data_IF_255827638525
#
_entry.id   IF_255827638525
#
_cell.length_a   1.000
_cell.length_b   1.000
_cell.length_c   1.000
_cell.angle_alpha   90.00
_cell.angle_beta   90.00
_cell.angle_gamma   90.00
#
_symmetry.space_group_name_H-M   'P 1'
#
loop_
_entity.id
_entity.type
_entity.pdbx_description
1 polymer ?
#
# COMPACT_ATOMS: atom_id res chain seq x y z
N UNK A 1 -10.01 25.40 24.69
CA UNK A 1 -10.37 25.98 23.95
C UNK A 1 -11.98 26.17 24.22
N UNK A 2 -12.19 27.29 24.44
CA UNK A 2 -13.84 27.90 24.14
C UNK A 2 -13.51 28.52 23.14
N UNK A 3 -13.28 28.14 21.53
CA UNK A 3 -13.47 29.07 20.51
C UNK A 3 -14.95 28.93 20.40
N UNK A 4 -15.50 30.44 20.36
CA UNK A 4 -17.16 30.51 20.74
C UNK A 4 -17.78 30.35 19.26
N UNK A 5 -18.63 29.27 19.45
CA UNK A 5 -19.80 28.90 18.08
C UNK A 5 -20.64 30.37 18.04
N UNK A 6 -20.11 31.07 16.79
CA UNK A 6 -20.63 32.32 16.33
C UNK A 6 -22.15 32.20 16.38
N UNK A 7 -22.99 32.79 17.16
CA UNK A 7 -24.57 32.24 16.87
C UNK A 7 -25.15 33.45 15.73
N UNK A 8 -24.21 33.83 15.37
CA UNK A 8 -24.63 35.19 13.91
C UNK A 8 -25.76 34.34 13.36
N UNK A 9 -26.80 34.55 13.26
CA UNK A 9 -27.40 33.46 12.31
C UNK A 9 -26.32 33.95 10.59
N UNK A 10 -26.17 32.79 10.03
CA UNK A 10 -25.84 32.77 8.53
C UNK A 10 -26.21 34.05 7.42
N UNK A 11 -25.67 34.59 7.04
CA UNK A 11 -26.03 35.54 5.95
C UNK A 11 -25.80 34.98 4.85
N UNK A 12 -26.95 34.30 3.86
CA UNK A 12 -26.36 33.47 3.00
C UNK A 12 -26.08 34.16 1.60
N UNK A 13 -26.03 35.53 1.62
CA UNK A 13 -25.76 36.47 0.54
C UNK A 13 -24.31 36.94 0.96
N UNK A 14 -23.85 36.85 1.94
CA UNK A 14 -23.01 37.72 2.19
C UNK A 14 -21.36 36.74 2.59
N UNK A 15 -22.03 35.35 3.07
CA UNK A 15 -21.16 34.63 3.58
C UNK A 15 -20.10 33.59 2.27
N UNK A 16 -18.89 34.21 2.26
CA UNK A 16 -18.00 33.35 1.57
C UNK A 16 -17.39 31.92 1.68
N UNK A 17 -18.13 31.64 2.84
CA UNK A 17 -17.45 30.31 3.07
C UNK A 17 -18.73 29.34 2.59
N UNK A 18 -20.03 29.99 2.98
CA UNK A 18 -21.27 29.25 2.78
C UNK A 18 -21.79 28.64 1.26
N UNK A 19 -21.34 30.08 0.04
CA UNK A 19 -21.11 30.20 -0.99
C UNK A 19 -19.97 29.48 -1.56
N UNK A 20 -18.99 29.40 -1.01
CA UNK A 20 -18.10 28.54 -1.52
C UNK A 20 -18.12 26.88 -1.44
N UNK A 21 -19.16 26.55 0.11
CA UNK A 21 -18.90 25.07 0.20
C UNK A 21 -20.49 24.45 -0.96
N UNK A 22 -21.47 25.52 -0.79
CA UNK A 22 -22.42 25.45 -1.54
C UNK A 22 -22.20 25.55 -3.36
N UNK A 23 -21.18 26.16 -3.84
CA UNK A 23 -20.69 25.20 -5.05
C UNK A 23 -19.80 23.75 -5.45
N UNK A 24 -18.82 23.77 -4.07
CA UNK A 24 -18.62 22.94 -4.08
C UNK A 24 -19.11 21.21 -4.02
N UNK A 25 -20.44 21.40 -3.20
CA UNK A 25 -21.32 20.33 -3.19
C UNK A 25 -22.20 20.86 -4.98
N UNK A 26 -22.67 21.58 -5.55
CA UNK A 26 -23.40 21.96 -6.53
C UNK A 26 -22.25 21.05 -7.47
N UNK A 27 -20.77 21.10 -7.89
CA UNK A 27 -20.16 20.63 -8.26
C UNK A 27 -20.04 19.02 -8.77
N UNK A 28 -20.10 18.42 -7.19
CA UNK A 28 -20.35 17.30 -6.54
C UNK A 28 -21.54 16.63 -7.27
N UNK A 29 -22.53 17.08 -7.11
CA UNK A 29 -24.01 16.52 -7.63
C UNK A 29 -23.98 17.03 -8.96
N UNK A 30 -23.69 18.12 -9.85
CA UNK A 30 -23.74 18.17 -11.46
C UNK A 30 -23.00 17.14 -11.96
N UNK A 31 -21.98 17.03 -11.30
CA UNK A 31 -21.14 16.28 -12.73
C UNK A 31 -21.12 14.81 -12.08
N UNK A 32 -21.44 14.03 -10.69
CA UNK A 32 -21.49 12.34 -10.53
C UNK A 32 -23.13 12.11 -11.84
N UNK A 33 -23.94 12.74 -12.19
CA UNK A 33 -25.15 12.09 -13.02
C UNK A 33 -24.13 12.22 -14.64
N UNK A 34 -22.81 12.94 -14.77
CA UNK A 34 -22.78 13.07 -16.18
C UNK A 34 -21.42 12.05 -16.00
N UNK A 35 -20.77 11.72 -15.38
CA UNK A 35 -19.58 10.99 -15.21
C UNK A 35 -19.95 9.60 -15.07
N UNK A 36 -21.80 9.24 -14.80
CA UNK A 36 -22.13 7.89 -14.81
C UNK A 36 -23.96 8.28 -14.93
N UNK A 37 -24.29 7.89 -15.38
CA UNK A 37 -25.94 8.03 -15.42
C UNK A 37 -26.85 7.10 -13.89
N UNK A 38 -25.92 6.51 -13.90
CA UNK A 38 -26.23 5.03 -12.40
C UNK A 38 -26.82 5.84 -11.07
N UNK A 39 -26.49 6.86 -10.86
CA UNK A 39 -26.47 8.33 -10.12
C UNK A 39 -27.50 8.90 -10.13
N UNK A 40 -28.36 9.14 -11.73
CA UNK A 40 -29.51 10.18 -11.75
C UNK A 40 -30.50 9.96 -10.51
N UNK A 41 -30.98 9.03 -10.04
CA UNK A 41 -32.09 8.44 -9.07
C UNK A 41 -31.39 8.98 -7.63
N UNK A 42 -30.21 8.74 -7.32
CA UNK A 42 -29.80 9.30 -5.22
C UNK A 42 -29.34 10.90 -5.59
N UNK A 43 -29.05 11.52 -7.20
CA UNK A 43 -29.12 12.73 -7.00
C UNK A 43 -29.95 13.36 -6.35
N UNK A 44 -31.25 12.70 -7.25
CA UNK A 44 -32.70 13.72 -7.34
C UNK A 44 -33.04 13.70 -5.87
N UNK A 45 -32.92 12.29 -5.62
CA UNK A 45 -33.67 11.90 -3.88
C UNK A 45 -32.51 12.90 -2.66
N UNK A 46 -31.20 12.85 -3.30
CA UNK A 46 -30.49 14.05 -1.92
C UNK A 46 -30.87 15.01 -2.25
N UNK A 47 -31.07 15.92 -3.03
CA UNK A 47 -31.38 17.16 -3.47
C UNK A 47 -32.79 17.34 -2.84
N UNK A 48 -33.88 16.48 -3.13
CA UNK A 48 -35.26 16.66 -2.65
C UNK A 48 -35.26 16.36 -1.13
N UNK A 49 -34.47 15.77 -0.66
CA UNK A 49 -34.17 15.35 1.18
C UNK A 49 -34.05 16.70 1.86
N UNK A 50 -33.39 17.44 1.14
CA UNK A 50 -32.96 18.84 1.80
C UNK A 50 -33.99 20.09 1.73
N UNK A 51 -34.93 20.07 0.81
CA UNK A 51 -36.31 21.01 1.15
C UNK A 51 -35.74 22.30 0.08
N UNK A 52 -35.84 23.33 0.30
CA UNK A 52 -35.29 24.81 -0.04
C UNK A 52 -34.14 24.87 -0.20
N UNK A 53 -32.93 24.31 0.53
CA UNK A 53 -31.69 23.99 -0.46
C UNK A 53 -31.31 23.38 -0.99
N UNK A 54 -32.25 22.32 -1.43
CA UNK A 54 -32.59 21.39 -2.96
C UNK A 54 -33.08 22.46 -4.18
N UNK A 55 -33.84 23.62 -3.78
CA UNK A 55 -33.94 23.86 -4.70
C UNK A 55 -32.89 25.36 -5.04
N UNK A 56 -31.99 25.66 -4.09
CA UNK A 56 -30.81 26.43 -4.40
C UNK A 56 -29.95 25.75 -5.31
N UNK A 57 -29.83 24.74 -5.02
CA UNK A 57 -28.57 23.27 -5.55
C UNK A 57 -28.94 23.36 -7.07
N UNK A 58 -30.69 22.60 -7.50
CA UNK A 58 -31.08 22.80 -8.19
C UNK A 58 -30.59 23.79 -9.41
N UNK A 59 -30.98 24.84 -9.07
CA UNK A 59 -30.46 26.19 -9.72
C UNK A 59 -29.59 26.55 -10.19
N UNK A 60 -28.28 26.33 -9.03
CA UNK A 60 -27.07 26.40 -9.06
C UNK A 60 -26.39 24.96 -10.08
N UNK A 61 -27.03 24.03 -10.18
CA UNK A 61 -26.72 22.65 -11.07
C UNK A 61 -27.03 23.00 -12.52
N UNK A 62 -28.61 23.78 -12.57
CA UNK A 62 -28.69 23.92 -13.90
C UNK A 62 -27.98 25.31 -14.83
N UNK A 63 -26.90 26.35 -13.91
CA UNK A 63 -26.23 27.32 -14.16
C UNK A 63 -24.82 26.76 -14.32
N UNK A 64 -24.66 26.04 -13.95
CA UNK A 64 -22.98 24.58 -14.00
C UNK A 64 -23.49 24.52 -15.51
N UNK A 65 -24.51 23.59 -15.49
CA UNK A 65 -24.77 22.79 -16.69
C UNK A 65 -24.86 23.78 -18.19
N UNK A 66 -24.93 25.11 -17.84
CA UNK A 66 -24.85 25.92 -19.38
C UNK A 66 -23.51 25.95 -19.23
N UNK A 67 -22.70 26.30 -18.15
CA UNK A 67 -21.03 26.36 -18.59
C UNK A 67 -20.84 25.40 -19.02
N UNK A 68 -21.30 23.92 -19.25
CA UNK A 68 -20.50 22.71 -19.50
C UNK A 68 -21.25 22.57 -21.38
N UNK A 69 -20.15 22.79 -22.06
CA UNK A 69 -20.53 22.76 -23.49
C UNK A 69 -20.28 21.42 -24.47
N UNK A 70 -19.61 20.92 -23.61
CA UNK A 70 -18.68 19.59 -23.87
C UNK A 70 -18.03 18.65 -23.07
N UNK A 71 -18.11 17.71 -23.01
CA UNK A 71 -16.93 16.14 -22.79
C UNK A 71 -15.94 16.37 -22.26
N UNK A 72 -14.95 17.40 -23.44
CA UNK A 72 -13.60 17.82 -22.67
C UNK A 72 -13.98 19.08 -21.99
N UNK A 73 -14.46 19.66 -21.26
CA UNK A 73 -14.94 20.98 -20.65
C UNK A 73 -15.35 20.11 -19.23
N UNK A 74 -16.24 19.56 -19.63
CA UNK A 74 -16.26 18.48 -18.31
C UNK A 74 -15.34 17.88 -17.46
N UNK A 75 -14.73 17.12 -18.75
CA UNK A 75 -12.94 16.35 -17.67
C UNK A 75 -12.09 17.54 -17.59
N UNK A 76 -11.99 18.89 -18.11
CA UNK A 76 -10.79 19.83 -17.74
C UNK A 76 -11.37 20.41 -16.06
N UNK A 77 -12.67 20.75 -16.29
CA UNK A 77 -13.20 21.54 -14.87
C UNK A 77 -13.05 20.02 -13.96
N UNK A 78 -13.18 19.09 -14.02
CA UNK A 78 -12.87 17.69 -13.12
C UNK A 78 -11.92 18.17 -12.56
N UNK A 79 -10.52 17.76 -13.76
CA UNK A 79 -8.70 17.87 -13.25
C UNK A 79 -8.64 18.66 -12.64
N UNK A 80 -9.36 20.22 -12.93
CA UNK A 80 -8.97 21.55 -11.74
C UNK A 80 -9.41 21.19 -10.63
N UNK A 81 -10.69 20.18 -10.26
CA UNK A 81 -10.90 21.01 -9.10
C UNK A 81 -10.34 19.39 -7.91
N UNK A 82 -10.19 18.04 -8.51
CA UNK A 82 -9.79 17.13 -8.20
C UNK A 82 -8.57 16.58 -8.38
N UNK A 83 -7.82 16.09 -7.01
CA UNK A 83 -6.75 14.97 -6.90
C UNK A 83 -6.75 13.67 -7.39
N UNK A 84 -7.61 13.37 -7.02
CA UNK A 84 -8.02 11.51 -7.05
C UNK A 84 -9.37 11.29 -8.34
N UNK A 85 -9.28 9.97 -8.43
CA UNK A 85 -10.66 9.67 -9.45
C UNK A 85 -11.91 10.16 -8.65
N UNK A 86 -12.62 10.49 -9.21
CA UNK A 86 -14.28 11.04 -8.78
C UNK A 86 -15.00 9.44 -8.58
N UNK A 87 -15.54 9.09 -7.23
CA UNK A 87 -16.93 8.44 -6.96
C UNK A 87 -15.86 7.09 -6.65
N UNK A 88 -15.07 6.62 -6.37
CA UNK A 88 -14.20 6.03 -5.76
C UNK A 88 -14.57 5.08 -4.44
N UNK A 89 -15.77 5.91 -3.94
CA UNK A 89 -16.07 5.73 -2.58
C UNK A 89 -17.75 4.78 -3.07
N UNK A 90 -17.58 4.43 -4.24
CA UNK A 90 -18.77 3.41 -4.60
C UNK A 90 -18.47 1.87 -4.84
N UNK A 91 -19.63 1.22 -4.49
CA UNK A 91 -19.35 -0.39 -4.63
C UNK A 91 -19.07 -1.07 -3.20
N UNK A 92 -18.49 -2.48 -3.64
CA UNK A 92 -18.29 -2.96 -2.40
C UNK A 92 -16.66 -2.87 -1.67
N UNK A 93 -16.04 -2.09 -2.98
CA UNK A 93 -14.59 -1.90 -2.48
C UNK A 93 -14.57 -0.78 -2.37
N UNK A 94 -13.87 0.11 -1.46
CA UNK A 94 -13.28 1.65 -2.03
C UNK A 94 -11.33 1.73 -2.25
N UNK A 95 -10.87 2.39 -3.03
CA UNK A 95 -10.04 2.93 -3.28
C UNK A 95 -9.16 4.17 -2.57
N UNK A 96 -8.33 4.68 -2.02
CA UNK A 96 -8.01 5.78 -2.13
C UNK A 96 -6.26 5.59 -3.01
N UNK A 97 -6.56 6.33 -3.06
CA UNK A 97 -4.79 6.65 -4.06
C UNK A 97 -4.53 8.32 -4.44
N UNK A 98 -2.93 8.18 -4.18
CA UNK A 98 -2.48 9.58 -4.04
C UNK A 98 -0.64 9.53 -4.59
N UNK A 99 -0.20 10.35 -4.87
CA UNK A 99 1.34 10.30 -5.08
C UNK A 99 1.80 11.04 -4.16
N UNK A 100 2.96 10.26 -3.63
CA UNK A 100 3.77 10.80 -2.62
C UNK A 100 5.41 10.52 -2.71
N UNK A 101 6.08 11.45 -2.51
CA UNK A 101 7.48 10.79 -2.51
C UNK A 101 7.82 9.98 -3.74
N UNK A 102 7.56 9.99 -4.68
CA UNK A 102 7.87 9.02 -5.73
C UNK A 102 6.79 7.63 -6.14
N UNK A 103 5.73 7.41 -5.15
CA UNK A 103 5.55 6.06 -5.27
C UNK A 103 3.37 6.46 -5.39
N UNK A 104 3.64 5.89 -6.03
CA UNK A 104 1.64 5.66 -6.13
C UNK A 104 1.18 4.61 -5.19
N UNK A 105 0.73 5.49 -4.07
CA UNK A 105 -0.18 4.77 -3.00
C UNK A 105 -1.31 4.71 -3.29
N UNK A 106 -1.78 2.99 -3.27
CA UNK A 106 -3.40 2.77 -3.33
C UNK A 106 -3.39 1.78 -2.14
N UNK A 107 -4.47 2.11 -1.28
CA UNK A 107 -5.56 1.73 -0.27
C UNK A 107 -6.15 0.80 -0.32
N UNK A 108 -6.90 -0.65 -0.52
CA UNK A 108 -8.01 -1.19 -0.93
C UNK A 108 -8.66 -1.90 0.41
N UNK A 109 -9.87 -1.06 0.46
CA UNK A 109 -10.84 -2.10 1.81
C UNK A 109 -12.45 -1.98 0.95
N UNK A 110 -13.02 -3.22 2.32
CA UNK A 110 -14.27 -3.19 2.07
C UNK A 110 -14.84 -1.79 2.13
N UNK A 111 -16.34 -1.60 1.67
CA UNK A 111 -16.74 -0.06 1.89
C UNK A 111 -17.90 -0.51 2.62
N UNK A 112 -17.92 -0.73 3.72
CA UNK A 112 -18.93 -1.28 4.85
C UNK A 112 -18.59 0.16 5.90
N UNK A 113 -19.79 0.52 6.84
CA UNK A 113 -19.94 0.68 8.11
C UNK A 113 -18.83 1.20 8.91
N UNK A 114 -18.03 -0.05 9.23
CA UNK A 114 -16.95 -0.56 9.89
C UNK A 114 -15.40 -0.16 9.38
N UNK A 115 -15.05 -0.71 8.15
CA UNK A 115 -14.55 -0.96 7.79
C UNK A 115 -13.64 0.49 7.30
N UNK A 116 -15.07 1.02 6.34
CA UNK A 116 -14.59 2.20 6.25
C UNK A 116 -13.66 3.38 6.98
N UNK A 117 -14.54 3.39 8.34
CA UNK A 117 -13.77 4.46 9.68
C UNK A 117 -12.51 3.74 9.53
N UNK A 118 -11.86 2.48 9.77
CA UNK A 118 -10.79 1.91 10.20
C UNK A 118 -9.82 2.71 9.42
N UNK A 119 -10.03 2.57 8.07
CA UNK A 119 -9.14 2.54 6.49
C UNK A 119 -9.33 3.95 6.49
N UNK A 120 -10.16 4.75 6.52
CA UNK A 120 -9.72 6.05 6.47
C UNK A 120 -8.86 7.09 7.87
N UNK A 121 -8.95 6.39 8.78
CA UNK A 121 -7.92 6.71 10.13
C UNK A 121 -6.34 5.96 9.53
N UNK A 122 -6.26 4.90 9.19
CA UNK A 122 -5.09 4.20 8.54
C UNK A 122 -4.99 5.32 7.22
N UNK A 123 -5.17 5.97 6.55
CA UNK A 123 -4.78 6.68 5.07
C UNK A 123 -4.47 8.14 5.94
N UNK A 124 -5.30 8.53 6.92
CA UNK A 124 -4.73 9.80 7.81
C UNK A 124 -3.60 9.68 8.00
N UNK A 125 -3.26 8.56 8.78
CA UNK A 125 -1.77 8.49 9.50
C UNK A 125 -0.81 8.66 8.69
N UNK A 126 -0.96 7.64 7.30
CA UNK A 126 0.13 7.52 6.34
C UNK A 126 0.02 8.82 5.32
N UNK A 127 -0.61 9.26 5.50
CA UNK A 127 -0.64 10.99 4.50
C UNK A 127 0.48 11.87 5.41
N UNK A 128 0.16 11.73 6.84
CA UNK A 128 0.61 12.47 7.98
C UNK A 128 2.29 12.21 7.91
N UNK A 129 2.45 10.87 8.38
CA UNK A 129 3.53 9.86 8.12
C UNK A 129 4.82 10.83 6.42
N UNK A 130 4.10 10.48 5.72
CA UNK A 130 4.54 10.67 4.37
C UNK A 130 5.00 12.27 4.70
N UNK A 131 4.00 12.93 5.15
CA UNK A 131 4.18 14.42 5.07
C UNK A 131 5.28 14.96 5.82
N UNK A 132 5.92 14.13 6.97
CA UNK A 132 6.92 14.37 7.86
C UNK A 132 7.66 13.95 7.61
N UNK A 133 7.88 13.01 6.82
CA UNK A 133 9.40 12.44 5.67
C UNK A 133 9.65 13.49 4.98
N UNK A 134 8.71 13.90 4.33
CA UNK A 134 9.41 14.60 3.12
C UNK A 134 9.83 15.69 3.69
N UNK A 135 9.01 16.61 5.04
CA UNK A 135 9.62 17.72 5.63
C UNK A 135 10.68 17.62 6.37
N UNK A 136 11.31 15.99 6.54
CA UNK A 136 12.89 15.42 7.35
C UNK A 136 13.52 15.91 6.38
N UNK A 137 14.99 16.49 7.00
CA UNK A 137 16.23 16.36 6.43
C UNK A 137 16.97 15.57 6.16
N UNK A 138 16.20 14.22 6.43
CA UNK A 138 16.86 12.87 6.58
C UNK A 138 15.51 12.47 5.21
N UNK A 139 16.68 12.03 4.42
CA UNK A 139 16.53 11.11 3.12
C UNK A 139 16.15 9.54 3.47
N UNK A 140 15.02 9.17 3.32
CA UNK A 140 14.33 7.67 3.59
C UNK A 140 14.71 6.80 2.65
N UNK A 141 15.30 7.54 1.12
CA UNK A 141 15.46 6.37 0.24
C UNK A 141 14.74 5.31 -0.31
N UNK A 142 13.40 5.87 -0.40
CA UNK A 142 12.20 5.38 -0.60
C UNK A 142 12.23 4.76 -2.10
N UNK A 143 12.08 4.22 -2.32
CA UNK A 143 12.12 3.15 -4.37
C UNK A 143 10.47 4.19 -4.89
N UNK A 144 11.22 4.51 -6.11
CA UNK A 144 9.71 4.98 -6.83
C UNK A 144 9.50 4.34 -7.69
N UNK A 145 8.19 3.80 -6.91
CA UNK A 145 7.26 2.32 -7.23
C UNK A 145 5.54 2.60 -7.39
N UNK A 146 4.96 1.77 -7.48
CA UNK A 146 3.82 1.48 -7.29
C UNK A 146 3.22 0.97 -5.53
N UNK A 147 2.69 1.04 -4.80
CA UNK A 147 2.58 0.14 -3.64
C UNK A 147 0.97 -0.13 -3.34
N UNK A 148 0.84 -1.00 -3.28
CA UNK A 148 -0.89 -1.60 -2.93
C UNK A 148 -1.07 -2.26 -1.64
N UNK A 149 -1.81 -1.53 -0.63
CA UNK A 149 -2.35 -2.30 0.76
C UNK A 149 -3.42 -2.40 0.79
N UNK A 150 -3.99 -4.17 0.86
CA UNK A 150 -5.45 -3.97 1.18
C UNK A 150 -5.66 -4.35 2.76
N UNK A 151 -6.60 -3.61 2.98
CA UNK A 151 -6.84 -3.56 4.64
C UNK A 151 -7.68 -4.70 4.76
N UNK A 152 -7.40 -5.14 5.86
CA UNK A 152 -8.60 -6.24 6.45
C UNK A 152 -8.54 -6.03 8.17
N UNK A 153 -9.78 -6.55 8.92
CA UNK A 153 -10.23 -6.42 10.13
C UNK A 153 -9.61 -7.77 10.68
N UNK A 154 -9.27 -7.47 11.71
CA UNK A 154 -8.65 -8.16 12.51
C UNK A 154 -8.82 -8.14 13.93
N UNK A 155 -9.26 -9.42 14.65
CA UNK A 155 -9.13 -8.78 15.97
C UNK A 155 -8.18 -9.05 16.60
N UNK A 156 -6.76 -10.13 16.46
CA UNK A 156 -5.83 -9.82 16.87
C UNK A 156 -4.92 -8.69 16.00
N UNK A 157 -4.15 -8.29 16.76
CA UNK A 157 -2.37 -7.54 16.23
C UNK A 157 -1.84 -8.59 15.57
N UNK A 158 -1.82 -8.24 14.19
CA UNK A 158 -0.70 -9.14 12.83
C UNK A 158 -0.41 -8.26 12.01
N UNK A 159 1.48 -8.40 12.40
CA UNK A 159 2.14 -7.57 11.04
C UNK A 159 1.87 -7.77 9.53
N UNK A 160 1.66 -6.68 9.21
CA UNK A 160 1.62 -6.29 7.54
C UNK A 160 2.08 -7.82 7.22
N UNK A 161 1.78 -8.09 5.83
CA UNK A 161 2.18 -9.55 5.33
C UNK A 161 2.45 -9.02 3.75
N UNK A 162 3.59 -9.03 3.26
CA UNK A 162 4.15 -8.83 1.78
C UNK A 162 3.36 -9.94 0.98
N UNK A 163 3.16 -9.18 -0.37
CA UNK A 163 2.36 -10.45 -1.32
C UNK A 163 3.84 -10.49 -2.20
N UNK A 164 4.05 -11.46 -3.21
CA UNK A 164 4.73 -11.27 -4.12
C UNK A 164 4.06 -10.65 -5.63
N UNK A 165 4.85 -10.05 -5.93
CA UNK A 165 4.89 -9.26 -7.65
C UNK A 165 5.94 -8.01 -8.14
N UNK A 166 5.68 -8.83 -9.17
CA UNK A 166 7.00 -8.17 -10.32
C UNK A 166 7.04 -7.13 -10.38
N UNK A 167 5.63 -6.19 -10.60
CA UNK A 167 5.66 -4.69 -11.19
C UNK A 167 5.19 -3.36 -10.21
N UNK A 168 4.94 -4.21 -8.73
CA UNK A 168 4.42 -3.04 -7.89
C UNK A 168 4.75 -3.98 -6.50
N UNK A 169 4.65 -3.27 -5.46
CA UNK A 169 4.72 -3.75 -3.91
C UNK A 169 3.59 -3.97 -3.27
N UNK A 170 3.17 -5.27 -3.02
CA UNK A 170 1.61 -5.08 -2.00
C UNK A 170 1.71 -5.61 -1.12
N UNK A 171 0.88 -5.01 0.19
CA UNK A 171 0.74 -5.65 1.35
C UNK A 171 -0.53 -5.75 1.81
N UNK A 172 -1.13 -6.75 2.79
CA UNK A 172 -2.00 -6.72 3.07
C UNK A 172 -2.18 -6.88 4.99
N UNK A 173 -2.56 -5.83 5.13
CA UNK A 173 -2.24 -4.92 6.38
C UNK A 173 -3.38 -5.51 7.49
N UNK A 174 -3.80 -5.73 8.75
CA UNK A 174 -4.39 -6.06 9.54
C UNK A 174 -4.84 -4.84 10.47
N UNK A 175 -5.79 -4.56 10.43
CA UNK A 175 -6.13 -3.04 11.37
C UNK A 175 -7.83 -3.95 12.69
N UNK A 176 -7.36 -3.15 13.63
CA UNK A 176 -8.57 -3.25 14.79
C UNK A 176 -9.37 -2.78 14.28
N UNK A 177 -10.95 -3.39 14.85
CA UNK A 177 -12.08 -2.43 15.01
C UNK A 177 -11.82 -1.12 16.72
N UNK A 178 -11.85 -0.04 16.46
CA UNK A 178 -11.62 0.55 17.48
C UNK A 178 -12.59 1.61 18.42
N UNK A 179 -13.26 1.09 19.73
CA UNK A 179 -14.63 1.81 19.92
C UNK A 179 -14.42 2.94 21.44
N UNK A 180 -13.21 2.85 21.75
CA UNK A 180 -13.37 3.29 23.21
C UNK A 180 -12.88 4.53 23.41
N UNK A 181 -13.75 5.27 24.47
CA UNK A 181 -13.37 6.64 24.92
C UNK A 181 -11.92 7.02 25.77
N UNK A 182 -11.66 6.12 26.21
CA UNK A 182 -10.36 6.27 26.72
C UNK A 182 -8.95 6.90 26.15
N UNK A 183 -8.96 7.86 26.39
CA UNK A 183 -7.50 8.42 25.94
C UNK A 183 -5.76 6.94 25.63
N UNK A 184 -5.39 6.32 26.66
CA UNK A 184 -4.65 5.40 26.74
C UNK A 184 -4.70 4.61 25.62
N UNK A 185 -6.35 4.05 25.11
CA UNK A 185 -6.52 3.10 24.38
C UNK A 185 -6.52 3.40 22.78
N UNK A 186 -6.87 5.13 22.83
CA UNK A 186 -7.00 5.91 21.59
C UNK A 186 -4.94 6.20 21.41
N UNK A 187 -4.59 6.25 22.05
CA UNK A 187 -2.84 6.42 21.62
C UNK A 187 -2.49 4.73 21.38
N UNK A 188 -2.98 3.66 22.01
CA UNK A 188 -2.70 2.22 21.70
C UNK A 188 -2.62 2.11 20.18
N UNK A 189 -3.94 2.62 19.66
CA UNK A 189 -4.99 2.03 18.63
C UNK A 189 -3.90 3.11 17.10
N UNK A 190 -3.52 4.51 17.57
CA UNK A 190 -2.89 5.05 17.22
C UNK A 190 -1.45 4.63 16.41
N UNK A 191 -1.02 4.02 17.49
CA UNK A 191 0.54 3.80 17.74
C UNK A 191 0.66 2.41 17.38
N UNK A 192 -0.28 1.26 17.07
CA UNK A 192 -0.70 0.50 16.12
C UNK A 192 -0.51 0.36 14.81
N UNK A 193 -1.55 1.43 14.59
CA UNK A 193 -1.68 1.63 13.21
C UNK A 193 0.00 2.09 12.83
N UNK A 194 0.55 3.10 13.36
CA UNK A 194 1.55 3.85 13.16
C UNK A 194 2.98 2.24 13.03
N UNK A 195 3.16 1.44 13.80
CA UNK A 195 4.24 0.47 13.63
C UNK A 195 3.84 -0.66 12.40
N UNK A 196 2.43 -0.53 11.80
CA UNK A 196 2.68 -1.35 10.44
C UNK A 196 2.77 -0.88 9.37
N UNK A 197 2.61 0.62 9.59
CA UNK A 197 3.37 1.63 8.55
C UNK A 197 4.84 1.99 8.70
N UNK A 198 5.40 1.93 9.57
CA UNK A 198 7.07 1.79 10.03
C UNK A 198 7.40 0.99 9.17
N UNK A 199 6.85 -0.24 9.55
CA UNK A 199 7.08 -1.97 8.91
C UNK A 199 7.34 -1.91 7.22
N UNK A 200 5.68 -1.35 6.77
CA UNK A 200 5.94 -1.02 5.11
C UNK A 200 6.79 -0.06 4.53
N UNK A 201 7.14 1.04 5.24
CA UNK A 201 7.87 2.00 4.84
C UNK A 201 8.78 1.60 5.54
N UNK A 202 9.76 0.84 6.31
CA UNK A 202 11.16 0.35 6.33
C UNK A 202 11.29 -1.05 4.54
N UNK A 203 10.50 -1.42 4.88
CA UNK A 203 11.05 -2.47 3.59
C UNK A 203 11.11 -2.02 2.26
N UNK A 204 9.93 -1.08 1.64
CA UNK A 204 10.59 -0.31 0.86
C UNK A 204 11.67 0.82 0.76
N UNK A 205 12.35 0.92 1.87
CA UNK A 205 13.45 1.93 2.26
C UNK A 205 14.64 1.21 1.54
N UNK A 206 15.52 1.81 1.17
CA UNK A 206 17.15 1.63 0.47
C UNK A 206 18.00 2.02 1.72
N UNK A 207 17.67 2.01 2.83
CA UNK A 207 18.45 2.44 4.00
C UNK A 207 18.43 0.43 4.77
N UNK A 208 19.69 0.76 5.39
CA UNK A 208 19.87 -0.36 6.35
C UNK A 208 18.36 0.00 7.29
N UNK A 209 18.29 -1.09 8.02
CA UNK A 209 17.09 -1.19 9.20
C UNK A 209 17.48 -0.27 10.22
N UNK A 210 18.89 -0.19 10.88
CA UNK A 210 19.15 0.70 12.06
C UNK A 210 19.12 2.02 11.72
N UNK A 211 19.27 1.95 10.27
CA UNK A 211 19.76 4.00 9.86
C UNK A 211 18.42 4.14 9.61
N UNK A 212 16.98 3.49 8.96
CA UNK A 212 15.95 3.87 8.58
C UNK A 212 15.49 4.01 10.51
N UNK A 213 15.08 2.81 11.33
CA UNK A 213 14.92 3.17 12.41
C UNK A 213 14.96 4.31 13.32
N UNK A 214 16.03 4.91 13.02
CA UNK A 214 16.69 6.26 13.69
C UNK A 214 16.35 7.43 12.85
N UNK A 215 16.31 7.73 11.88
CA UNK A 215 15.48 8.39 10.83
C UNK A 215 13.96 8.34 11.18
N UNK A 216 13.18 7.35 11.07
CA UNK A 216 11.81 7.26 11.71
C UNK A 216 12.10 7.69 13.30
N UNK A 217 12.68 7.79 14.29
CA UNK A 217 12.22 7.45 15.85
C UNK A 217 12.59 9.47 15.61
N UNK A 218 13.51 9.95 15.08
CA UNK A 218 13.82 11.67 14.43
C UNK A 218 12.48 12.02 14.51
N UNK A 219 11.46 11.67 13.27
CA UNK A 219 10.58 12.21 13.37
C UNK A 219 9.42 12.26 14.80
N UNK A 220 9.71 11.73 15.56
CA UNK A 220 8.94 11.62 17.00
C UNK A 220 9.50 12.58 17.76
N UNK A 221 11.00 12.91 18.21
CA UNK A 221 11.46 13.28 18.62
C UNK A 221 11.56 14.76 18.18
N UNK A 222 11.95 15.04 17.10
CA UNK A 222 12.46 16.33 16.12
C UNK A 222 10.89 16.97 15.10
N UNK A 223 10.10 16.36 14.78
CA UNK A 223 8.60 16.67 14.18
C UNK A 223 7.58 16.54 14.93
N UNK A 224 7.02 16.10 16.24
CA UNK A 224 5.95 16.05 16.86
C UNK A 224 5.31 14.82 16.58
N UNK A 225 5.75 13.74 15.43
CA UNK A 225 5.43 13.20 14.83
C UNK A 225 3.61 12.36 15.68
N UNK A 226 4.31 12.18 17.23
CA UNK A 226 3.02 11.42 17.74
C UNK A 226 1.96 12.57 17.77
N UNK A 227 2.37 13.58 18.15
CA UNK A 227 1.06 15.01 18.22
C UNK A 227 0.44 14.74 17.42
N UNK A 228 0.81 14.55 16.27
CA UNK A 228 0.01 15.08 14.79
C UNK A 228 -0.69 13.63 14.52
N UNK A 229 -0.29 12.50 14.92
CA UNK A 229 -0.76 11.23 14.66
C UNK A 229 -2.03 11.05 15.90
N UNK A 230 -1.78 11.46 16.81
CA UNK A 230 -2.34 11.52 18.27
C UNK A 230 -3.60 12.60 17.71
N UNK A 231 -4.90 12.38 17.78
CA UNK A 231 -6.62 13.19 18.11
C UNK A 231 -6.66 13.08 19.53
N UNK A 232 -7.63 13.81 19.48
CA UNK A 232 -8.33 13.56 21.29
C UNK A 232 -9.17 12.72 21.30
N UNK A 233 -9.63 12.59 19.97
CA UNK A 233 -10.86 11.30 19.94
C UNK A 233 -9.78 10.60 18.97
N UNK A 234 -10.18 9.42 18.63
CA UNK A 234 -10.29 8.59 17.28
C UNK A 234 -10.80 8.83 16.59
N UNK A 235 -10.20 8.68 15.33
CA UNK A 235 -11.22 9.42 13.83
C UNK A 235 -12.40 8.21 13.74
N UNK A 236 -12.25 7.15 13.71
CA UNK A 236 -13.28 6.24 13.99
C UNK A 236 -14.19 6.25 14.87
N UNK A 237 -14.54 6.81 16.14
CA UNK A 237 -15.36 7.27 16.86
C UNK A 237 -16.41 8.93 16.16
N UNK A 238 -15.35 9.44 16.24
CA UNK A 238 -15.61 10.69 15.22
C UNK A 238 -16.84 10.34 13.60
N UNK A 239 -16.17 9.75 13.63
CA UNK A 239 -16.92 9.17 11.80
C UNK A 239 -18.07 8.95 12.08
N UNK A 240 -18.28 7.70 13.12
CA UNK A 240 -19.59 6.91 13.49
C UNK A 240 -20.80 7.79 14.01
N UNK A 241 -19.65 8.28 15.18
CA UNK A 241 -21.20 9.90 15.55
C UNK A 241 -21.98 10.76 14.74
N UNK A 242 -21.01 11.01 14.04
CA UNK A 242 -21.53 12.12 12.54
C UNK A 242 -22.26 11.32 11.63
N UNK A 243 -21.65 10.60 11.40
CA UNK A 243 -22.39 9.14 9.81
C UNK A 243 -22.99 8.43 10.65
N UNK A 244 -24.27 8.12 11.39
CA UNK A 244 -24.97 6.93 11.86
C UNK A 244 -24.94 5.92 10.87
N UNK A 245 -24.90 4.57 11.20
CA UNK A 245 -25.02 3.29 10.64
C UNK A 245 -26.17 3.37 9.63
N UNK A 246 -27.39 3.94 9.60
CA UNK A 246 -29.01 4.02 9.10
C UNK A 246 -28.89 5.35 7.85
N UNK A 247 -27.81 6.07 8.01
CA UNK A 247 -27.71 7.27 6.60
C UNK A 247 -26.56 6.55 5.92
N UNK A 248 -25.60 5.99 6.60
CA UNK A 248 -24.58 5.44 6.03
C UNK A 248 -24.82 4.62 5.24
N UNK A 249 -25.82 3.17 5.27
CA UNK A 249 -26.78 2.14 4.83
C UNK A 249 -27.83 3.04 3.46
N UNK A 250 -28.42 4.20 4.11
CA UNK A 250 -29.51 4.63 3.06
C UNK A 250 -28.80 5.04 1.81
N UNK A 251 -27.82 5.19 1.90
CA UNK A 251 -27.26 5.70 0.44
C UNK A 251 -26.82 4.54 -0.87
N UNK A 252 -27.23 3.12 -0.41
CA UNK A 252 -26.94 1.92 -1.19
C UNK A 252 -25.52 1.81 -1.97
N UNK A 253 -24.61 2.19 -1.47
CA UNK A 253 -23.29 2.22 -1.87
C UNK A 253 -23.00 1.05 -3.23
N UNK A 254 -23.22 -0.35 -2.16
CA UNK A 254 -23.30 -1.08 -2.77
C UNK A 254 -24.01 -2.05 -4.36
N UNK A 255 -24.86 -1.44 -4.22
CA UNK A 255 -25.82 -1.19 -5.33
C UNK A 255 -25.55 -0.51 -6.90
N UNK A 256 -24.34 0.09 -6.67
CA UNK A 256 -23.79 0.82 -7.69
C UNK A 256 -22.87 -0.05 -7.94
N UNK A 257 -22.23 0.17 -9.27
CA UNK A 257 -21.21 0.08 -10.27
C UNK A 257 -20.04 0.74 -9.99
N UNK A 258 -18.66 0.77 -9.21
CA UNK A 258 -17.39 1.45 -10.22
C UNK A 258 -17.51 1.74 -11.21
N UNK A 259 -17.52 3.06 -11.15
CA UNK A 259 -17.14 4.19 -12.43
C UNK A 259 -16.29 4.07 -13.49
N UNK A 260 -15.59 3.93 -14.29
CA UNK A 260 -14.33 4.11 -15.60
C UNK A 260 -14.48 5.23 -15.41
N UNK A 261 -13.40 5.85 -15.22
CA UNK A 261 -12.90 6.88 -15.49
C UNK A 261 -11.91 6.93 -16.64
N UNK A 262 -12.18 8.02 -17.65
CA UNK A 262 -10.65 8.19 -18.68
C UNK A 262 -9.96 8.95 -18.31
N UNK A 263 -9.60 9.69 -16.86
CA UNK A 263 -9.24 11.15 -16.73
C UNK A 263 -7.48 10.95 -16.01
N UNK A 264 -6.55 11.21 -16.08
CA UNK A 264 -5.36 11.39 -15.64
C UNK A 264 -5.67 11.69 -14.37
N UNK A 265 -5.22 10.63 -13.46
CA UNK A 265 -5.68 10.94 -11.72
C UNK A 265 -4.68 9.36 -11.36
N UNK A 266 -4.01 9.39 -9.97
CA UNK A 266 -4.25 10.71 -9.19
C UNK A 266 -3.32 11.30 -9.63
N UNK A 267 -3.52 12.62 -9.15
CA UNK A 267 -2.74 13.76 -9.66
C UNK A 267 -1.35 13.64 -8.79
N UNK A 268 0.02 13.96 -9.88
CA UNK A 268 1.76 14.00 -8.64
C UNK A 268 1.21 15.51 -8.14
N UNK A 269 1.65 14.72 -6.98
CA UNK A 269 2.03 15.96 -5.80
C UNK A 269 3.45 16.60 -5.63
N UNK A 270 3.29 17.89 -6.09
CA UNK A 270 4.16 19.04 -6.45
C UNK A 270 4.91 19.28 -4.72
N UNK A 271 4.49 18.77 -3.97
CA UNK A 271 5.43 19.42 -2.54
C UNK A 271 6.13 18.01 -2.24
N UNK A 272 5.50 17.02 -2.50
CA UNK A 272 6.32 15.81 -1.64
C UNK A 272 7.18 14.76 -3.18
N UNK A 273 7.37 15.72 -4.01
CA UNK A 273 8.09 15.09 -5.17
C UNK A 273 9.04 14.05 -4.67
N UNK A 274 9.88 13.08 -5.36
CA UNK A 274 11.07 12.09 -5.14
C UNK A 274 12.17 12.71 -5.34
N UNK A 275 13.11 12.51 -4.61
CA UNK A 275 14.68 12.96 -4.34
C UNK A 275 15.30 11.87 -5.70
N UNK A 276 15.60 11.98 -6.92
CA UNK A 276 15.67 11.97 -8.22
C UNK A 276 17.29 11.68 -8.37
N UNK A 277 17.92 12.74 -7.60
CA UNK A 277 19.34 12.79 -7.61
C UNK A 277 20.11 10.62 -6.91
N UNK A 278 20.97 10.55 -7.46
CA UNK A 278 22.05 9.61 -6.92
C UNK A 278 22.37 9.80 -5.54
N UNK A 279 21.85 8.54 -4.89
CA UNK A 279 22.32 8.89 -2.94
C UNK A 279 23.90 8.79 -3.19
N UNK A 280 24.33 9.24 -2.28
CA UNK A 280 25.74 9.77 -1.93
C UNK A 280 26.07 8.00 -1.59
N UNK A 281 25.30 7.20 -0.94
CA UNK A 281 25.73 6.23 -0.42
C UNK A 281 25.76 5.11 -1.76
N UNK A 282 25.18 5.41 -2.18
CA UNK A 282 25.36 4.55 -3.57
C UNK A 282 26.28 4.30 -4.55
N UNK A 283 26.85 3.28 -4.58
CA UNK A 283 27.98 2.80 -5.89
C UNK A 283 27.90 1.96 -6.63
N UNK A 284 28.02 2.64 -8.18
CA UNK A 284 26.89 1.59 -9.07
C UNK A 284 27.81 0.40 -9.58
N UNK A 285 29.17 0.85 -9.58
CA UNK A 285 30.19 0.22 -9.59
C UNK A 285 30.25 -1.31 -9.00
N UNK A 286 30.35 -0.93 -7.79
CA UNK A 286 30.38 -2.02 -6.51
C UNK A 286 28.91 -2.51 -6.89
N UNK A 287 27.79 -2.31 -6.65
CA UNK A 287 26.62 -2.79 -7.24
C UNK A 287 26.68 -3.59 -8.34
N UNK A 288 26.75 -3.31 -9.48
CA UNK A 288 26.75 -4.02 -10.66
C UNK A 288 27.95 -4.96 -10.41
N UNK A 289 29.38 -4.79 -9.43
CA UNK A 289 30.13 -6.13 -9.20
C UNK A 289 29.61 -6.95 -8.40
N UNK A 290 28.20 -6.71 -7.51
CA UNK A 290 27.69 -7.63 -6.35
C UNK A 290 26.57 -8.29 -7.39
N UNK A 291 25.83 -7.57 -8.03
CA UNK A 291 25.12 -8.58 -8.67
C UNK A 291 25.77 -9.32 -9.67
N UNK A 292 27.26 -9.08 -10.65
CA UNK A 292 27.49 -10.21 -11.15
C UNK A 292 28.05 -11.23 -10.36
N UNK A 293 28.61 -11.17 -9.34
CA UNK A 293 28.92 -12.12 -8.42
C UNK A 293 28.01 -12.80 -7.95
N UNK A 294 26.27 -12.27 -7.73
CA UNK A 294 25.53 -13.33 -7.28
C UNK A 294 25.18 -13.98 -8.76
N UNK A 295 24.59 -13.64 -9.44
CA UNK A 295 24.49 -14.78 -10.65
C UNK A 295 25.64 -16.03 -11.15
N UNK A 296 27.16 -15.33 -11.06
CA UNK A 296 28.45 -16.19 -11.64
C UNK A 296 28.25 -17.00 -9.92
N UNK A 297 28.23 -16.73 -8.89
CA UNK A 297 28.23 -18.20 -8.05
C UNK A 297 27.05 -18.85 -7.94
N UNK A 298 25.70 -18.10 -7.95
CA UNK A 298 24.32 -19.10 -8.02
C UNK A 298 24.87 -20.23 -9.44
N UNK A 299 25.25 -19.35 -10.44
CA UNK A 299 25.60 -20.46 -11.80
C UNK A 299 26.02 -21.77 -11.50
N UNK A 300 27.44 -21.24 -11.09
CA UNK A 300 28.62 -22.34 -10.58
C UNK A 300 27.44 -23.43 -9.60
N UNK A 301 26.70 -23.11 -8.56
CA UNK A 301 26.53 -24.50 -8.05
C UNK A 301 25.18 -25.18 -9.01
N UNK A 302 24.77 -24.38 -9.86
CA UNK A 302 23.65 -25.01 -10.49
C UNK A 302 22.90 -25.40 -12.19
N UNK A 303 24.38 -24.94 -12.63
CA UNK A 303 24.41 -24.69 -14.33
C UNK A 303 24.01 -26.17 -14.75
N UNK A 304 24.36 -27.30 -14.51
CA UNK A 304 24.34 -28.60 -14.87
C UNK A 304 23.19 -29.36 -14.49
N UNK A 305 22.15 -29.18 -13.34
CA UNK A 305 20.85 -29.09 -12.77
C UNK A 305 19.51 -28.01 -14.28
N UNK A 306 20.16 -26.81 -14.23
CA UNK A 306 19.70 -25.44 -14.80
C UNK A 306 19.66 -26.24 -16.55
N UNK A 307 20.72 -26.74 -17.10
CA UNK A 307 21.07 -27.04 -18.35
C UNK A 307 19.84 -28.21 -18.74
N UNK A 308 20.09 -29.15 -17.84
CA UNK A 308 19.16 -30.84 -18.05
C UNK A 308 17.33 -29.80 -17.77
N UNK A 309 17.52 -29.10 -16.95
CA UNK A 309 15.67 -28.95 -16.83
C UNK A 309 14.96 -28.29 -17.75
N UNK A 310 16.22 -27.09 -18.14
CA UNK A 310 15.43 -26.11 -19.20
C UNK A 310 14.76 -26.83 -20.65
N UNK A 311 15.42 -28.18 -20.67
CA UNK A 311 14.38 -28.63 -22.12
C UNK A 311 13.56 -29.75 -21.32
N UNK A 312 12.67 -29.85 -20.37
CA UNK A 312 11.73 -30.26 -19.34
C UNK A 312 10.90 -29.02 -19.56
N UNK A 313 9.34 -29.49 -20.70
CA UNK A 313 8.57 -28.86 -20.57
C UNK A 313 8.09 -28.45 -19.33
N UNK A 314 8.10 -29.28 -18.22
CA UNK A 314 7.10 -29.05 -16.82
C UNK A 314 7.88 -28.32 -16.25
N UNK A 315 8.70 -28.01 -16.16
CA UNK A 315 10.10 -27.03 -15.48
C UNK A 315 9.72 -25.20 -16.14
N UNK A 316 10.01 -25.42 -17.01
CA UNK A 316 9.37 -24.45 -18.41
C UNK A 316 8.20 -23.50 -17.26
N UNK A 317 7.09 -24.98 -17.52
CA UNK A 317 5.71 -23.92 -17.55
C UNK A 317 5.85 -23.63 -15.47
N UNK A 318 6.58 -24.46 -14.87
CA UNK A 318 6.46 -24.20 -13.08
C UNK A 318 7.31 -23.10 -13.44
N UNK A 319 8.62 -22.30 -13.20
CA UNK A 319 9.39 -21.54 -13.66
C UNK A 319 8.00 -20.54 -14.31
N UNK A 320 7.55 -20.58 -15.15
CA UNK A 320 6.16 -19.13 -15.84
C UNK A 320 5.21 -19.09 -14.57
N UNK A 321 4.83 -20.13 -13.90
CA UNK A 321 4.03 -20.21 -12.95
C UNK A 321 4.38 -19.33 -11.91
N UNK A 322 5.61 -19.22 -11.48
CA UNK A 322 6.37 -18.83 -10.42
C UNK A 322 6.21 -17.02 -10.68
N UNK A 323 6.90 -16.80 -12.32
CA UNK A 323 6.75 -15.22 -12.84
C UNK A 323 5.52 -14.54 -12.67
N UNK A 324 4.16 -15.49 -13.19
CA UNK A 324 2.76 -14.92 -12.74
C UNK A 324 2.59 -14.76 -11.45
N UNK A 325 3.14 -15.40 -10.41
CA UNK A 325 2.74 -15.30 -9.24
C UNK A 325 3.39 -14.10 -8.24
N UNK A 326 4.33 -13.18 -9.38
CA UNK A 326 5.24 -12.68 -8.95
C UNK A 326 6.91 -12.64 -8.44
N UNK A 327 6.97 -13.86 -8.21
CA UNK A 327 8.66 -13.62 -7.97
C UNK A 327 9.63 -13.38 -9.13
N UNK A 328 10.32 -12.98 -9.10
CA UNK A 328 12.04 -12.14 -9.63
C UNK A 328 12.81 -13.54 -10.43
N UNK A 329 13.09 -13.20 -11.23
CA UNK A 329 14.27 -14.04 -11.80
C UNK A 329 15.54 -14.27 -10.64
N UNK A 330 15.57 -13.42 -10.41
CA UNK A 330 16.88 -13.22 -9.27
C UNK A 330 16.54 -13.73 -8.10
N UNK A 331 15.42 -14.12 -7.63
CA UNK A 331 14.73 -14.92 -6.52
C UNK A 331 14.50 -16.11 -6.88
N UNK A 332 13.89 -16.11 -8.01
CA UNK A 332 13.87 -18.03 -8.04
C UNK A 332 15.44 -18.93 -8.88
N UNK A 333 16.32 -17.89 -8.91
CA UNK A 333 17.99 -18.97 -9.39
C UNK A 333 18.25 -18.73 -7.65
N UNK A 334 18.10 -17.89 -6.80
CA UNK A 334 18.71 -17.72 -6.04
C UNK A 334 18.29 -19.10 -4.56
N UNK A 335 16.36 -19.31 -4.70
CA UNK A 335 15.86 -20.59 -4.35
C UNK A 335 16.36 -21.68 -4.88
N UNK A 336 16.44 -21.70 -6.00
CA UNK A 336 17.12 -23.24 -6.65
C UNK A 336 18.34 -23.05 -6.27
N UNK A 337 19.57 -22.50 -5.75
CA UNK A 337 20.55 -22.15 -5.36
C UNK A 337 20.90 -22.88 -4.10
N UNK A 338 20.05 -22.36 -3.11
CA UNK A 338 19.61 -22.34 -1.92
C UNK A 338 19.46 -23.29 -1.55
N UNK A 339 18.04 -23.96 -2.18
CA UNK A 339 17.46 -25.24 -2.20
C UNK A 339 18.78 -26.35 -2.60
N UNK A 340 18.94 -26.32 -3.42
CA UNK A 340 20.05 -27.67 -4.00
C UNK A 340 21.14 -27.52 -3.08
N UNK A 341 21.78 -26.30 -2.60
CA UNK A 341 22.67 -26.27 -1.28
C UNK A 341 22.85 -26.62 -0.29
N UNK A 342 21.37 -26.60 0.38
CA UNK A 342 20.83 -26.92 1.49
C UNK A 342 20.53 -28.66 1.24
N UNK A 343 20.33 -29.11 0.28
CA UNK A 343 20.27 -30.51 0.20
C UNK A 343 21.44 -31.68 0.38
N UNK A 344 22.20 -30.88 -0.41
CA UNK A 344 23.95 -31.21 -0.51
C UNK A 344 24.45 -30.89 0.95
N UNK A 345 24.11 -29.96 1.82
CA UNK A 345 24.85 -29.91 2.89
C UNK A 345 24.08 -30.88 3.94
N UNK A 346 22.61 -31.08 4.18
CA UNK A 346 21.68 -31.99 4.82
C UNK A 346 22.37 -33.12 4.57
N UNK A 347 22.53 -33.99 3.51
CA UNK A 347 23.18 -35.38 2.95
C UNK A 347 24.29 -35.46 3.33
N UNK A 348 25.13 -34.74 3.57
CA UNK A 348 26.50 -34.56 4.80
C UNK A 348 26.26 -34.33 5.86
N UNK A 349 26.04 -33.77 6.35
CA UNK A 349 25.28 -33.65 8.11
C UNK A 349 24.80 -34.55 8.46
N UNK A 350 24.07 -35.54 7.90
CA UNK A 350 22.69 -36.43 8.29
C UNK A 350 24.07 -37.80 8.08
N UNK A 351 24.81 -37.97 7.60
CA UNK A 351 25.92 -38.95 8.23
C UNK A 351 27.30 -38.22 9.53
N UNK A 352 26.44 -37.71 9.98
CA UNK A 352 27.54 -37.11 11.28
C UNK A 352 26.24 -37.43 12.59
N UNK A 353 27.29 -37.51 13.60
CA UNK A 353 26.33 -37.43 15.12
C UNK A 353 26.95 -36.29 15.90
N UNK A 354 25.84 -35.84 16.27
CA UNK A 354 26.31 -34.44 17.21
C UNK A 354 25.52 -35.00 18.58
N UNK A 355 26.06 -34.36 19.73
CA UNK A 355 25.88 -34.42 21.10
C UNK A 355 24.83 -33.39 21.35
N UNK A 356 25.24 -32.08 20.91
CA UNK A 356 24.00 -31.00 20.75
C UNK A 356 23.72 -30.39 19.51
N UNK A 357 22.33 -29.92 19.88
CA UNK A 357 22.00 -29.12 18.46
C UNK A 357 22.66 -27.94 17.99
N UNK A 358 23.30 -27.41 18.65
CA UNK A 358 24.50 -26.24 18.25
C UNK A 358 25.19 -27.20 17.48
N UNK A 359 26.25 -27.65 17.81
CA UNK A 359 27.02 -28.53 16.96
C UNK A 359 26.36 -28.89 15.89
N UNK A 360 25.25 -29.58 15.86
CA UNK A 360 24.54 -29.60 14.07
C UNK A 360 24.18 -28.50 13.54
N UNK A 361 23.54 -27.54 14.35
CA UNK A 361 23.52 -26.31 13.26
C UNK A 361 24.96 -25.21 13.09
N UNK A 362 25.91 -25.87 13.41
CA UNK A 362 26.74 -25.10 13.13
C UNK A 362 28.04 -26.23 11.77
N UNK A 363 27.66 -27.47 12.26
CA UNK A 363 28.35 -28.11 11.00
C UNK A 363 27.40 -27.74 9.78
N UNK A 364 25.80 -27.38 9.90
CA UNK A 364 25.20 -27.66 8.98
C UNK A 364 25.72 -26.07 8.08
N UNK A 365 26.08 -24.80 8.97
CA UNK A 365 26.00 -24.00 8.47
C UNK A 365 27.41 -23.92 7.42
N UNK A 366 28.62 -24.41 7.91
CA UNK A 366 29.96 -25.18 7.22
C UNK A 366 29.65 -26.23 6.36
N UNK A 367 29.02 -27.02 5.94
CA UNK A 367 28.51 -27.54 4.49
C UNK A 367 28.13 -26.72 3.60
N UNK A 368 26.89 -26.13 4.22
CA UNK A 368 25.91 -24.42 3.46
C UNK A 368 27.06 -23.86 2.69
N UNK A 369 27.89 -23.29 3.33
CA UNK A 369 28.73 -22.44 2.70
C UNK A 369 29.85 -22.75 1.84
N UNK A 370 30.76 -24.42 2.33
CA UNK A 370 31.07 -25.23 1.45
C UNK A 370 30.61 -25.66 -0.42
N UNK A 371 29.22 -25.72 0.08
CA UNK A 371 28.28 -26.38 -0.95
C UNK A 371 28.07 -24.74 -2.00
N UNK A 372 27.88 -23.60 -1.58
CA UNK A 372 28.05 -22.61 -2.47
C UNK A 372 29.27 -22.02 -3.04
N UNK A 373 30.28 -22.39 -2.54
CA UNK A 373 31.95 -22.35 -3.38
C UNK A 373 32.35 -23.52 -4.11
N UNK A 374 31.65 -24.50 -4.36
CA UNK A 374 31.47 -25.93 -4.50
C UNK A 374 31.15 -25.40 -6.00
N UNK A 375 31.64 -26.20 -7.30
CA UNK A 375 31.17 -26.22 -8.81
C UNK A 375 30.24 -27.44 -8.48
N UNK A 376 28.90 -27.23 -9.20
CA UNK A 376 27.90 -28.93 -9.31
C UNK A 376 28.64 -29.65 -10.03
N UNK A 377 29.95 -29.73 -11.00
CA UNK A 377 30.97 -30.66 -11.34
C UNK A 377 31.24 -31.84 -9.90
N UNK A 378 32.01 -30.99 -8.80
CA UNK A 378 32.40 -31.82 -8.18
C UNK A 378 31.37 -32.42 -7.00
N UNK A 379 30.37 -32.17 -7.09
CA UNK A 379 29.29 -33.64 -6.27
C UNK A 379 27.68 -33.27 -7.01
N UNK A 380 27.97 -34.23 -8.12
CA UNK A 380 26.99 -34.41 -8.70
C UNK A 380 25.86 -34.77 -8.41
N UNK A 381 24.10 -34.10 -7.82
CA UNK A 381 23.12 -34.74 -7.65
C UNK A 381 22.39 -34.40 -8.48
N UNK A 382 21.83 -35.57 -9.26
CA UNK A 382 20.34 -35.34 -9.84
C UNK A 382 19.23 -34.94 -9.21
N UNK A 383 18.71 -33.89 -9.97
CA UNK A 383 17.49 -33.02 -9.03
C UNK A 383 16.35 -33.47 -9.71
N UNK A 384 15.45 -34.33 -9.46
CA UNK A 384 13.81 -34.18 -10.71
C UNK A 384 13.15 -33.11 -10.62
N UNK A 385 12.61 -32.79 -11.44
CA UNK A 385 11.39 -31.60 -11.26
C UNK A 385 10.52 -31.50 -10.15
N UNK A 386 9.88 -32.79 -9.60
CA UNK A 386 9.04 -32.93 -8.62
C UNK A 386 9.98 -32.04 -7.41
N UNK A 387 11.44 -32.56 -6.91
CA UNK A 387 12.31 -31.76 -5.87
C UNK A 387 11.93 -30.23 -5.77
N UNK A 388 11.80 -30.03 -6.87
CA UNK A 388 11.42 -27.75 -6.78
C UNK A 388 9.88 -27.54 -6.57
N UNK A 389 8.67 -29.13 -6.68
CA UNK A 389 8.10 -28.88 -6.34
C UNK A 389 7.40 -28.97 -5.07
N UNK A 390 8.50 -29.20 -4.23
CA UNK A 390 8.54 -29.46 -3.17
C UNK A 390 7.98 -28.95 -2.01
N UNK A 391 7.72 -28.85 -0.85
CA UNK A 391 7.63 -28.15 0.61
C UNK A 391 8.95 -27.58 0.56
N UNK A 392 9.79 -28.09 0.73
CA UNK A 392 11.44 -27.36 1.07
C UNK A 392 11.62 -26.43 0.65
N UNK A 393 11.31 -26.77 -1.17
CA UNK A 393 11.43 -25.82 -1.96
C UNK A 393 10.68 -24.73 -2.18
N UNK A 394 9.43 -24.56 -1.77
CA UNK A 394 8.66 -23.86 -1.69
C UNK A 394 8.67 -22.76 -0.64
N UNK A 395 9.63 -23.35 0.81
CA UNK A 395 10.11 -23.09 1.80
C UNK A 395 10.97 -21.64 1.57
N UNK A 396 11.76 -21.99 0.58
CA UNK A 396 12.92 -21.09 0.36
C UNK A 396 12.67 -20.17 -1.26
N UNK A 397 11.15 -19.96 -1.06
CA UNK A 397 10.71 -18.76 -2.16
C UNK A 397 9.97 -17.94 -1.40
N UNK A 398 8.80 -18.66 -0.54
CA UNK A 398 8.43 -17.95 0.59
C UNK A 398 9.51 -17.14 1.14
#
# INVERSE_FOLDING_TARGET
>A
MKEEVDTTPIDYETDGLFTKTLLDYTFILATTPKLSCQFNGLISFIVQSWGALGEDINYSIAEFDKSIDSQNTLHKVIQERLDDFPLNDVGKKRIIQFYALGCLWKILFNNDYVTTSVSEEFCAILQIMLTEISLSETDFHLMKCTIEIELELSENLLPPKALASNTKYRWKAFLQHFNSPDPKKIESNAANVTVILSLILNEISLLANEEFQKGFMGLFERHELSRKTLTVNSYQRIYRNIIPKNVFDNIKRQDFFPVECVLKFPTENKFMQWKNSISSKYNIESSLHHIYNRFKHSHKCIHITLERLKHDSEFCKYINELRNQGYLDWQIVFAITNFMCCYKAQLEVSKMTFETEEQHIEALKKAMFKYHQMDESDFPIIFPIEAFKSKDFQYQIE
#
